data_IF_976214402439
#
_entry.id   IF_976214402439
#
_cell.length_a   1.000
_cell.length_b   1.000
_cell.length_c   1.000
_cell.angle_alpha   90.00
_cell.angle_beta   90.00
_cell.angle_gamma   90.00
#
_symmetry.space_group_name_H-M   'P 1'
#
loop_
_entity.id
_entity.type
_entity.pdbx_description
1 polymer ?
#
# COMPACT_ATOMS: atom_id res chain seq x y z
N UNK A 1 -1.17 0.55 -19.13
CA UNK A 1 -0.37 -0.37 -17.96
C UNK A 1 0.66 -0.66 -18.40
N UNK A 2 2.16 -1.20 -17.27
CA UNK A 2 2.97 -1.16 -17.26
C UNK A 2 3.70 -2.58 -16.45
N UNK A 3 4.63 -3.39 -16.40
CA UNK A 3 5.14 -4.31 -16.11
C UNK A 3 6.22 -4.12 -15.32
N UNK A 4 6.95 -3.61 -14.38
CA UNK A 4 7.80 -3.29 -13.90
C UNK A 4 8.80 -3.64 -12.91
N UNK A 5 9.81 -4.81 -13.70
CA UNK A 5 10.70 -5.67 -12.47
C UNK A 5 12.61 -5.09 -12.90
N UNK A 6 12.86 -4.18 -11.47
CA UNK A 6 14.67 -3.49 -11.73
C UNK A 6 13.94 -2.30 -12.82
N UNK A 7 15.26 -2.97 -13.65
CA UNK A 7 15.59 -1.63 -15.09
C UNK A 7 14.22 -2.24 -16.33
N UNK A 8 13.76 -3.60 -16.01
CA UNK A 8 13.02 -3.80 -17.15
C UNK A 8 11.75 -3.51 -16.86
N UNK A 9 10.57 -3.08 -17.94
CA UNK A 9 9.52 -2.21 -18.14
C UNK A 9 8.91 -2.92 -19.47
N UNK A 10 7.85 -3.10 -19.08
CA UNK A 10 7.02 -3.80 -20.55
C UNK A 10 6.08 -3.01 -20.57
N UNK A 11 5.10 -2.51 -21.75
CA UNK A 11 4.05 -2.35 -21.76
C UNK A 11 3.11 -3.78 -21.71
N UNK A 12 1.84 -3.81 -21.16
CA UNK A 12 1.44 -5.25 -20.83
C UNK A 12 -0.62 -4.67 -21.35
N UNK A 13 -1.27 -5.42 -21.62
CA UNK A 13 -2.88 -5.86 -21.33
C UNK A 13 -2.75 -6.57 -20.40
N UNK A 14 -4.25 -6.41 -19.71
CA UNK A 14 -5.24 -7.06 -19.00
C UNK A 14 -5.03 -8.73 -18.64
N UNK A 15 -4.42 -9.47 -20.49
CA UNK A 15 -4.34 -10.59 -19.75
C UNK A 15 -3.06 -10.97 -19.87
N UNK A 16 -2.07 -10.15 -19.96
CA UNK A 16 -0.49 -10.83 -19.36
C UNK A 16 -0.20 -10.30 -17.59
N UNK A 17 -1.17 -9.43 -17.44
CA UNK A 17 -0.93 -8.61 -15.62
C UNK A 17 -0.80 -10.42 -14.56
N UNK A 18 -1.63 -11.07 -14.76
CA UNK A 18 -1.70 -12.17 -14.07
C UNK A 18 -0.11 -12.97 -14.49
N UNK A 19 0.33 -13.21 -15.48
CA UNK A 19 1.34 -13.90 -15.99
C UNK A 19 2.78 -13.35 -15.03
N UNK A 20 2.83 -11.55 -15.81
CA UNK A 20 3.80 -10.66 -15.47
C UNK A 20 3.65 -10.44 -13.72
N UNK A 21 2.86 -10.45 -12.75
CA UNK A 21 2.53 -10.77 -11.44
C UNK A 21 3.53 -11.61 -11.14
N UNK A 22 2.83 -12.98 -11.80
CA UNK A 22 3.52 -13.94 -11.10
C UNK A 22 4.91 -14.61 -10.57
N UNK A 23 5.30 -13.54 -12.00
CA UNK A 23 7.20 -13.65 -12.54
C UNK A 23 7.23 -12.39 -11.37
N UNK A 24 6.99 -11.68 -10.47
CA UNK A 24 7.30 -10.83 -10.11
C UNK A 24 7.88 -9.53 -10.37
N UNK A 25 6.76 -9.25 -11.13
CA UNK A 25 7.09 -7.78 -11.95
C UNK A 25 5.72 -7.10 -11.03
N UNK A 26 6.21 -5.37 -10.47
CA UNK A 26 5.04 -4.66 -10.00
C UNK A 26 4.43 -4.48 -11.66
N UNK A 27 3.24 -4.40 -11.44
CA UNK A 27 2.10 -3.86 -12.50
C UNK A 27 1.97 -1.67 -11.89
N UNK A 28 1.60 -1.74 -12.81
CA UNK A 28 2.21 -0.01 -12.92
C UNK A 28 0.89 0.58 -13.59
N UNK A 29 -0.07 1.49 -13.29
CA UNK A 29 -0.93 2.59 -14.35
C UNK A 29 -0.11 3.60 -15.23
N UNK A 30 -0.46 3.93 -16.23
CA UNK A 30 0.45 4.50 -17.10
C UNK A 30 1.21 5.99 -16.78
N UNK A 31 0.80 6.12 -15.51
CA UNK A 31 1.40 7.51 -14.86
C UNK A 31 2.42 7.03 -13.38
N UNK A 32 2.82 5.96 -13.23
CA UNK A 32 3.51 5.12 -12.55
C UNK A 32 3.39 4.57 -11.26
N UNK A 33 1.94 4.90 -11.13
CA UNK A 33 1.09 4.30 -9.63
C UNK A 33 1.32 3.06 -9.73
N UNK A 34 1.80 2.16 -8.83
CA UNK A 34 1.56 0.73 -8.57
C UNK A 34 -0.07 -0.08 -8.18
N UNK A 35 -0.36 -0.85 -9.15
CA UNK A 35 -1.83 -1.27 -9.53
C UNK A 35 -1.84 -2.74 -8.79
N UNK A 36 -0.67 -3.26 -9.13
CA UNK A 36 -0.46 -5.01 -7.89
C UNK A 36 1.12 -4.43 -7.77
N UNK A 37 1.48 -5.04 -6.58
CA UNK A 37 2.98 -5.88 -6.22
C UNK A 37 3.08 -7.18 -6.70
N UNK A 38 4.57 -7.19 -7.35
CA UNK A 38 4.96 -8.77 -8.17
C UNK A 38 4.65 -9.86 -6.90
N UNK A 39 4.76 -10.58 -7.33
CA UNK A 39 4.35 -12.31 -6.39
C UNK A 39 5.86 -12.12 -5.76
N UNK A 40 6.31 -12.92 -4.54
CA UNK A 40 7.48 -13.40 -3.79
C UNK A 40 8.02 -12.09 -3.05
N UNK A 41 6.99 -11.15 -2.73
CA UNK A 41 7.69 -9.91 -1.77
C UNK A 41 6.89 -10.42 -0.38
N UNK A 42 7.95 -10.27 0.59
CA UNK A 42 7.83 -10.72 1.75
C UNK A 42 7.78 -9.33 2.97
N UNK A 43 7.77 -9.45 3.88
CA UNK A 43 8.10 -8.71 5.13
C UNK A 43 8.82 -9.73 6.17
N UNK A 44 9.41 -9.40 6.88
CA UNK A 44 9.40 -10.09 8.26
C UNK A 44 7.89 -10.20 9.09
N UNK A 45 8.01 -11.21 9.98
CA UNK A 45 6.63 -11.07 10.97
C UNK A 45 7.10 -9.95 12.04
N UNK A 46 8.28 -10.02 12.19
CA UNK A 46 8.66 -8.71 12.88
C UNK A 46 8.36 -7.55 12.96
N UNK A 47 9.05 -7.25 11.93
CA UNK A 47 8.49 -6.06 11.00
C UNK A 47 7.05 -5.58 10.37
N UNK A 48 5.98 -6.76 10.68
CA UNK A 48 4.83 -6.66 10.42
C UNK A 48 4.15 -6.51 11.77
N UNK A 49 4.45 -7.11 12.73
CA UNK A 49 3.81 -6.86 13.85
C UNK A 49 4.20 -5.78 14.38
N UNK A 50 5.50 -4.59 14.70
CA UNK A 50 5.92 -3.48 14.92
C UNK A 50 4.90 -2.79 13.64
N UNK A 51 4.88 -2.57 13.00
CA UNK A 51 3.91 -1.66 11.78
C UNK A 51 2.46 -2.17 12.24
N UNK A 52 1.99 -3.24 12.55
CA UNK A 52 0.56 -3.25 13.02
C UNK A 52 0.46 -2.85 14.46
N UNK A 53 1.22 -2.59 15.31
CA UNK A 53 1.31 -2.48 16.54
C UNK A 53 1.25 -0.52 16.49
N UNK A 54 1.95 0.08 15.82
CA UNK A 54 2.30 1.53 15.62
C UNK A 54 0.84 1.77 14.97
N UNK A 55 0.22 1.18 13.74
CA UNK A 55 -0.66 1.48 12.78
C UNK A 55 -2.19 1.69 13.88
N UNK A 56 -2.61 0.55 14.99
CA UNK A 56 -3.20 0.61 15.96
C UNK A 56 -3.14 1.62 17.34
N UNK A 57 -1.81 2.32 17.23
CA UNK A 57 -1.73 3.31 18.34
C UNK A 57 -2.36 4.41 17.59
N UNK A 58 -1.66 4.83 16.26
CA UNK A 58 -1.77 6.06 15.92
C UNK A 58 -3.47 6.12 15.72
N UNK A 59 -4.14 4.86 15.20
CA UNK A 59 -5.28 4.74 15.11
C UNK A 59 -6.50 5.69 16.30
N UNK A 60 -5.89 4.58 17.54
CA UNK A 60 -6.53 5.16 18.85
C UNK A 60 -6.53 6.66 19.12
N UNK A 61 -5.14 7.38 19.07
CA UNK A 61 -4.90 8.32 19.65
C UNK A 61 -5.64 9.64 18.20
N UNK A 62 -5.75 9.28 16.65
CA UNK A 62 -6.46 10.00 16.06
C UNK A 62 -8.16 10.25 16.59
N UNK A 63 -8.49 8.89 16.59
CA UNK A 63 -9.74 8.97 17.60
C UNK A 63 -10.48 9.83 18.58
N UNK A 64 -9.55 9.40 19.59
CA UNK A 64 -9.19 10.48 20.74
C UNK A 64 -9.42 11.88 20.44
N UNK A 65 -8.33 12.33 19.53
CA UNK A 65 -8.29 13.85 18.79
C UNK A 65 -9.42 14.36 18.11
N UNK A 66 -10.11 13.33 17.51
CA UNK A 66 -11.20 13.76 16.78
C UNK A 66 -12.33 13.91 17.73
N UNK A 67 -12.43 13.03 18.35
CA UNK A 67 -13.68 13.35 19.94
C UNK A 67 -13.47 14.63 20.09
N UNK A 68 -12.27 14.89 20.62
CA UNK A 68 -11.61 16.09 21.86
C UNK A 68 -11.69 17.09 20.85
N UNK A 69 -11.38 17.03 19.56
CA UNK A 69 -11.78 18.23 18.36
C UNK A 69 -13.03 18.52 18.15
N UNK A 70 -13.88 17.71 17.98
CA UNK A 70 -15.12 17.66 18.13
C UNK A 70 -16.20 18.43 19.45
N UNK A 71 -15.65 18.19 20.37
CA UNK A 71 -16.02 18.53 22.06
C UNK A 71 -15.75 20.12 21.87
N UNK A 72 -14.49 20.71 21.54
CA UNK A 72 -14.02 21.78 21.34
C UNK A 72 -14.66 22.76 20.71
N UNK A 73 -14.89 22.07 19.58
CA UNK A 73 -15.41 23.13 18.62
C UNK A 73 -16.84 23.49 19.14
N UNK A 74 -18.17 22.75 19.68
CA UNK A 74 -19.37 23.02 20.01
C UNK A 74 -19.02 23.67 21.47
N UNK A 75 -18.43 23.85 22.04
CA UNK A 75 -18.25 24.51 23.44
C UNK A 75 -17.81 25.85 22.97
N UNK A 76 -17.62 26.37 21.61
CA UNK A 76 -16.87 27.64 21.18
C UNK A 76 -17.60 28.30 20.64
#
# INVERSE_FOLDING_TARGET
>A
MKATKGNKVYTIDETQKAMYQAQGYDITDDAGNIIEYGAGKSVSYEEYKTLEERALKLEKENKKLKEENKELKKSA
#
